data_IF_455007676772
#
_entry.id   IF_455007676772
#
_cell.length_a   1.000
_cell.length_b   1.000
_cell.length_c   1.000
_cell.angle_alpha   90.00
_cell.angle_beta   90.00
_cell.angle_gamma   90.00
#
_symmetry.space_group_name_H-M   'P 1'
#
loop_
_entity.id
_entity.type
_entity.pdbx_description
1 polymer ?
#
# COMPACT_ATOMS: atom_id res chain seq x y z
N UNK A 1 -22.30 -32.62 -10.67
CA UNK A 1 -23.82 -31.62 -11.25
C UNK A 1 -23.99 -30.93 -9.98
N UNK A 2 -22.89 -29.88 -9.72
CA UNK A 2 -23.70 -28.92 -8.88
C UNK A 2 -23.08 -27.70 -8.83
N UNK A 3 -23.89 -26.70 -10.26
CA UNK A 3 -22.91 -25.37 -10.27
C UNK A 3 -23.70 -24.60 -8.92
N UNK A 4 -22.57 -24.04 -8.24
CA UNK A 4 -22.73 -22.85 -7.22
C UNK A 4 -23.67 -21.21 -7.55
N UNK A 5 -24.50 -21.09 -7.57
CA UNK A 5 -25.20 -20.13 -7.51
C UNK A 5 -24.72 -18.72 -7.25
N UNK A 6 -24.04 -18.08 -7.63
CA UNK A 6 -23.80 -16.79 -6.77
C UNK A 6 -24.69 -15.81 -6.75
N UNK A 7 -24.77 -15.43 -5.22
CA UNK A 7 -26.41 -14.31 -4.78
C UNK A 7 -25.84 -13.31 -5.77
N UNK A 8 -26.54 -12.63 -6.09
CA UNK A 8 -26.43 -11.99 -7.43
C UNK A 8 -26.39 -10.35 -6.95
N UNK A 9 -25.67 -10.19 -6.56
CA UNK A 9 -25.16 -8.76 -6.55
C UNK A 9 -24.95 -7.98 -8.12
N UNK A 10 -26.14 -7.36 -8.35
CA UNK A 10 -26.22 -7.23 -9.72
C UNK A 10 -25.55 -5.25 -10.10
N UNK A 11 -24.65 -5.52 -11.13
CA UNK A 11 -23.35 -4.58 -11.24
C UNK A 11 -24.21 -3.29 -11.52
N UNK A 12 -23.36 -2.36 -10.04
CA UNK A 12 -23.65 -1.48 -9.75
C UNK A 12 -22.40 -0.15 -11.25
N UNK A 13 -22.40 -0.75 -11.73
CA UNK A 13 -21.83 -0.01 -13.16
C UNK A 13 -21.78 -0.41 -13.91
N UNK A 14 -22.45 0.32 -15.06
CA UNK A 14 -22.98 0.23 -16.71
C UNK A 14 -21.87 0.38 -17.71
N UNK A 15 -21.19 -0.24 -18.00
CA UNK A 15 -20.14 -0.02 -19.48
C UNK A 15 -20.52 0.36 -20.63
N UNK A 16 -20.71 1.83 -21.01
CA UNK A 16 -21.11 1.92 -22.11
C UNK A 16 -20.09 2.11 -23.40
N UNK A 17 -19.28 2.06 -22.76
CA UNK A 17 -18.01 1.71 -23.93
C UNK A 17 -17.15 1.22 -23.85
N UNK A 18 -16.84 -0.55 -24.38
CA UNK A 18 -15.61 -1.25 -24.00
C UNK A 18 -14.71 -1.40 -24.82
N UNK A 19 -14.69 -0.83 -25.78
CA UNK A 19 -13.39 -1.01 -27.20
C UNK A 19 -12.87 0.73 -27.30
N UNK A 20 -12.15 1.37 -26.01
CA UNK A 20 -11.31 2.24 -26.97
C UNK A 20 -10.23 1.75 -28.13
N UNK A 21 -10.48 3.30 -28.74
CA UNK A 21 -9.76 3.08 -29.62
C UNK A 21 -7.95 3.19 -29.34
N UNK A 22 -6.87 2.94 -29.94
CA UNK A 22 -5.42 2.99 -30.07
C UNK A 22 -5.18 4.58 -29.46
N UNK A 23 -5.71 6.03 -29.59
CA UNK A 23 -5.55 6.81 -29.57
C UNK A 23 -6.18 7.19 -28.28
N UNK A 24 -7.39 7.02 -27.91
CA UNK A 24 -7.98 7.17 -26.90
C UNK A 24 -6.99 6.71 -25.39
N UNK A 25 -6.90 5.39 -25.55
CA UNK A 25 -6.02 4.23 -24.50
C UNK A 25 -4.39 5.52 -24.82
N UNK A 26 -4.07 5.77 -25.46
CA UNK A 26 -2.25 6.60 -25.67
C UNK A 26 -2.91 7.90 -24.66
N UNK A 27 -4.02 9.10 -25.34
CA UNK A 27 -3.94 10.18 -24.02
C UNK A 27 -4.29 9.49 -22.69
N UNK A 28 -5.17 8.52 -22.63
CA UNK A 28 -4.92 8.25 -20.46
C UNK A 28 -3.52 8.07 -20.34
N UNK A 29 -2.92 7.28 -20.82
CA UNK A 29 -1.61 6.92 -20.46
C UNK A 29 -0.73 7.93 -20.38
N UNK A 30 -0.84 8.84 -21.54
CA UNK A 30 0.10 10.50 -21.36
C UNK A 30 -0.67 11.03 -20.35
N UNK A 31 -1.88 11.35 -19.57
CA UNK A 31 -2.25 11.77 -18.75
C UNK A 31 -1.46 11.51 -17.55
N UNK A 32 -1.77 9.84 -17.01
CA UNK A 32 -1.70 9.12 -15.94
C UNK A 32 -0.31 9.06 -15.64
N UNK A 33 0.93 9.58 -17.27
CA UNK A 33 1.92 9.83 -17.18
C UNK A 33 2.51 10.82 -16.53
N UNK A 34 1.86 11.94 -16.65
CA UNK A 34 2.02 13.21 -17.07
C UNK A 34 1.82 13.31 -14.91
N UNK A 35 0.73 13.02 -14.70
CA UNK A 35 0.54 12.94 -12.95
C UNK A 35 1.78 12.67 -12.23
N UNK A 36 2.91 11.77 -12.79
CA UNK A 36 3.71 11.21 -11.94
C UNK A 36 4.57 12.13 -11.78
N UNK A 37 5.21 12.90 -11.06
CA UNK A 37 6.07 14.30 -10.81
C UNK A 37 7.23 13.39 -10.26
N UNK A 38 8.13 13.66 -11.34
CA UNK A 38 9.71 12.83 -11.21
C UNK A 38 9.55 12.90 -9.63
N UNK A 39 10.28 11.30 -9.54
CA UNK A 39 10.78 11.02 -7.99
C UNK A 39 11.67 12.32 -7.50
N UNK A 40 11.06 12.83 -6.34
CA UNK A 40 11.55 13.79 -5.77
C UNK A 40 12.83 13.11 -4.54
N UNK A 41 13.75 13.98 -4.81
CA UNK A 41 14.90 13.21 -4.15
C UNK A 41 14.00 12.79 -2.29
N UNK A 42 14.61 11.90 -2.42
CA UNK A 42 13.71 11.14 -0.78
C UNK A 42 13.96 12.25 0.70
N UNK A 43 12.92 12.97 0.66
CA UNK A 43 13.20 13.72 1.55
C UNK A 43 13.18 12.84 2.93
N UNK A 44 14.19 13.97 3.91
CA UNK A 44 14.30 12.96 5.00
C UNK A 44 13.25 12.49 5.41
N UNK A 45 13.03 10.68 6.02
CA UNK A 45 11.89 10.59 6.18
C UNK A 45 11.60 10.58 7.28
N UNK A 46 10.52 11.33 7.63
CA UNK A 46 9.71 11.80 8.61
C UNK A 46 9.96 10.74 9.80
N UNK A 47 10.12 11.27 11.16
CA UNK A 47 10.01 10.24 12.51
C UNK A 47 8.60 9.41 12.62
N UNK A 48 8.80 8.48 12.05
CA UNK A 48 7.71 6.98 12.08
C UNK A 48 8.04 6.65 13.02
N UNK A 49 6.85 6.69 13.83
CA UNK A 49 6.66 5.93 15.01
C UNK A 49 6.08 4.65 15.40
N UNK A 50 5.55 4.64 13.82
CA UNK A 50 4.73 2.72 13.43
C UNK A 50 5.83 2.11 13.00
N UNK A 51 7.08 1.93 12.85
CA UNK A 51 7.93 1.51 11.70
C UNK A 51 9.07 1.10 12.45
N UNK A 52 9.45 0.83 13.63
CA UNK A 52 10.54 0.65 14.00
C UNK A 52 11.49 -0.33 13.64
N UNK A 53 12.70 -0.83 13.47
CA UNK A 53 13.08 -2.21 12.79
C UNK A 53 12.74 -2.94 13.82
N UNK A 54 13.08 -2.80 15.76
CA UNK A 54 12.83 -3.22 16.67
C UNK A 54 10.96 -3.84 16.93
N UNK A 55 10.13 -3.40 16.07
CA UNK A 55 9.19 -4.01 15.97
C UNK A 55 8.83 -5.22 15.59
N UNK A 56 9.63 -5.27 14.29
CA UNK A 56 9.55 -6.14 13.44
C UNK A 56 10.43 -7.54 13.83
N UNK A 57 10.70 -7.78 15.03
CA UNK A 57 11.76 -8.74 15.75
C UNK A 57 11.03 -9.61 16.63
N UNK A 58 10.80 -10.88 16.15
CA UNK A 58 10.40 -11.88 17.17
C UNK A 58 11.29 -12.28 17.90
N UNK A 59 10.68 -11.73 19.82
CA UNK A 59 11.93 -11.74 21.09
C UNK A 59 10.61 -12.81 21.76
N UNK A 60 11.89 -14.15 22.72
CA UNK A 60 10.86 -14.67 23.16
C UNK A 60 10.57 -13.88 24.16
N UNK A 61 9.17 -13.69 24.97
CA UNK A 61 8.88 -13.17 25.91
C UNK A 61 9.95 -12.21 27.33
N UNK A 62 10.46 -13.71 27.35
CA UNK A 62 11.68 -12.97 28.62
C UNK A 62 12.88 -12.92 27.77
N UNK A 63 13.26 -12.46 26.95
CA UNK A 63 14.40 -11.63 26.42
C UNK A 63 14.31 -10.35 26.57
N UNK A 64 15.96 -10.47 27.26
CA UNK A 64 16.35 -8.59 27.67
C UNK A 64 16.63 -8.26 26.71
N UNK A 65 17.06 -8.60 25.46
CA UNK A 65 17.15 -7.60 24.17
C UNK A 65 15.99 -7.27 23.90
N UNK A 66 14.58 -8.01 24.18
CA UNK A 66 13.57 -7.17 23.88
C UNK A 66 13.18 -5.67 24.40
N UNK A 67 13.60 -5.68 25.77
CA UNK A 67 13.51 -5.11 26.57
C UNK A 67 14.46 -3.72 26.96
N UNK A 68 15.71 -3.78 26.57
CA UNK A 68 16.36 -2.86 26.22
C UNK A 68 16.33 -2.20 24.92
N UNK A 69 16.12 -3.04 23.55
CA UNK A 69 15.60 -1.94 22.53
C UNK A 69 14.66 -1.30 22.46
N UNK A 70 13.52 -2.18 22.93
CA UNK A 70 12.14 -1.22 22.84
C UNK A 70 12.01 -0.22 23.98
N UNK A 71 12.32 -0.02 25.27
CA UNK A 71 12.79 0.88 26.04
C UNK A 71 13.88 1.92 25.10
N UNK A 72 14.85 1.65 24.53
CA UNK A 72 15.72 2.72 23.97
C UNK A 72 14.79 3.71 22.94
N UNK A 73 14.23 2.90 21.97
CA UNK A 73 13.75 3.48 20.66
C UNK A 73 12.04 4.10 21.20
N UNK A 74 11.63 3.35 21.58
CA UNK A 74 9.83 4.16 22.27
C UNK A 74 10.22 4.91 23.27
N UNK A 75 10.70 4.67 24.48
CA UNK A 75 10.62 5.60 26.04
C UNK A 75 11.71 6.91 26.05
N UNK A 76 12.55 7.04 24.83
CA UNK A 76 13.99 7.63 25.44
C UNK A 76 13.33 9.12 24.57
N UNK A 77 12.82 10.03 25.52
CA UNK A 77 12.24 11.75 24.99
C UNK A 77 13.91 12.08 24.85
#
# INVERSE_FOLDING_TARGET
MSTEAHDGHEPHIEILKGEPTDEELAALIAVLGSISGGRAEPAQPERNMWGHPVDKLRYPVFSWQRVTLLERIHMRR
#
